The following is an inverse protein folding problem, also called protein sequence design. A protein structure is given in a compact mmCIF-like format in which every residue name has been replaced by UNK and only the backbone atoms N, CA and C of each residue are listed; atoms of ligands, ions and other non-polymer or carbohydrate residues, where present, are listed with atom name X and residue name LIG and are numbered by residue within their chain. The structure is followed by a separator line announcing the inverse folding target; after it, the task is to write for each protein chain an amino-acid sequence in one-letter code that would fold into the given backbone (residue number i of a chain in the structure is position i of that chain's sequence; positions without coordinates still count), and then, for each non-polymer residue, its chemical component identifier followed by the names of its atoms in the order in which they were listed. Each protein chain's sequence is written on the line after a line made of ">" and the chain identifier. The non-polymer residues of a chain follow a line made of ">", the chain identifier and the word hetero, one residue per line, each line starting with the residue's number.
data_IF_318408196130
#
_entry.id   IF_318408196130
#
_cell.length_a   1.000
_cell.length_b   1.000
_cell.length_c   1.000
_cell.angle_alpha   90.00
_cell.angle_beta   90.00
_cell.angle_gamma   90.00
#
_symmetry.space_group_name_H-M   'P 1'
#
loop_
_entity.id
_entity.type
_entity.pdbx_description
1 polymer ?
#
# COMPACT_ATOMS: atom_id res chain seq x y z
N UNK A 1 -0.02 -10.65 37.61
CA UNK A 1 0.26 -11.79 36.06
C UNK A 1 0.77 -10.88 35.65
N UNK A 2 2.17 -10.87 35.55
CA UNK A 2 3.04 -10.30 34.22
C UNK A 2 3.56 -11.91 33.68
N UNK A 3 3.83 -11.75 32.57
CA UNK A 3 4.38 -12.66 31.62
C UNK A 3 3.93 -12.29 30.08
N UNK A 4 4.01 -11.33 29.40
CA UNK A 4 4.11 -11.65 27.92
C UNK A 4 4.87 -10.80 26.95
N UNK A 5 5.82 -10.43 27.45
CA UNK A 5 6.98 -9.08 26.73
C UNK A 5 8.15 -9.60 26.62
N UNK A 6 8.47 -10.95 26.59
CA UNK A 6 9.46 -11.77 26.19
C UNK A 6 9.39 -12.49 24.70
N UNK A 7 8.47 -13.05 24.20
CA UNK A 7 8.36 -13.87 23.25
C UNK A 7 8.71 -13.06 22.27
N UNK A 8 8.14 -11.65 21.79
CA UNK A 8 8.10 -11.32 20.93
C UNK A 8 9.30 -10.68 19.98
N UNK A 9 10.68 -10.63 21.15
CA UNK A 9 11.78 -9.67 21.18
C UNK A 9 13.10 -10.69 20.89
N UNK A 10 12.39 -12.58 21.67
CA UNK A 10 13.62 -13.72 21.20
C UNK A 10 12.66 -13.97 19.41
N UNK A 11 11.88 -14.22 18.91
CA UNK A 11 11.12 -14.14 17.62
C UNK A 11 12.05 -13.52 16.28
N UNK A 12 12.14 -12.40 16.81
CA UNK A 12 12.69 -10.79 16.06
C UNK A 12 14.00 -11.34 15.80
N UNK A 13 14.92 -11.79 16.84
CA UNK A 13 16.27 -11.83 16.93
C UNK A 13 16.84 -13.34 16.33
N UNK A 14 15.81 -14.14 15.67
CA UNK A 14 16.16 -15.33 14.84
C UNK A 14 16.31 -14.95 13.63
N UNK A 15 15.77 -14.10 12.74
CA UNK A 15 15.79 -13.40 11.59
C UNK A 15 16.70 -13.07 10.54
N UNK A 16 17.36 -12.71 9.96
CA UNK A 16 18.62 -12.48 9.02
C UNK A 16 18.50 -10.50 9.40
N UNK A 17 19.64 -10.25 9.58
CA UNK A 17 19.89 -8.74 9.99
C UNK A 17 19.13 -8.32 8.75
N UNK A 18 19.00 -8.27 7.39
CA UNK A 18 17.96 -7.69 6.64
C UNK A 18 16.92 -7.16 6.90
N UNK A 19 16.31 -8.33 7.02
CA UNK A 19 14.74 -8.28 7.32
C UNK A 19 14.49 -7.80 8.33
N UNK A 20 15.02 -7.82 9.30
CA UNK A 20 15.01 -7.04 10.75
C UNK A 20 14.86 -5.85 10.48
N UNK A 21 16.00 -5.11 9.76
CA UNK A 21 16.07 -3.83 9.47
C UNK A 21 14.94 -3.32 8.68
N UNK A 22 14.54 -3.84 7.65
CA UNK A 22 13.43 -3.99 6.28
C UNK A 22 11.90 -3.71 7.16
N UNK A 23 11.88 -4.57 8.06
CA UNK A 23 10.69 -4.71 9.05
C UNK A 23 10.34 -3.43 9.68
N UNK A 24 11.73 -3.20 10.71
CA UNK A 24 11.55 -1.73 11.24
C UNK A 24 11.78 -0.17 10.39
N UNK A 25 12.14 -0.59 9.48
CA UNK A 25 11.84 0.69 8.47
C UNK A 25 10.45 0.98 7.84
N UNK A 26 9.90 -0.34 7.53
CA UNK A 26 8.75 -0.48 7.33
C UNK A 26 7.98 0.18 8.42
N UNK A 27 7.97 -0.07 9.37
CA UNK A 27 6.96 0.12 10.34
C UNK A 27 6.97 2.06 10.77
N UNK A 28 8.61 2.16 10.45
CA UNK A 28 8.66 3.65 10.93
C UNK A 28 8.20 4.19 9.63
N UNK A 29 8.70 4.02 8.62
CA UNK A 29 8.73 5.01 7.47
C UNK A 29 7.03 5.16 7.21
N UNK A 30 6.19 4.24 7.51
CA UNK A 30 4.69 4.33 7.47
C UNK A 30 4.35 5.03 8.81
N UNK A 31 4.67 5.08 9.59
CA UNK A 31 4.08 5.76 11.20
C UNK A 31 4.51 6.87 10.95
N UNK A 32 5.85 7.35 10.85
CA UNK A 32 6.61 8.52 11.32
C UNK A 32 6.98 9.60 9.57
N UNK A 33 6.68 8.85 8.58
CA UNK A 33 7.17 9.58 7.26
C UNK A 33 8.89 9.29 7.48
N UNK A 34 9.21 9.17 5.96
CA UNK A 34 10.25 9.17 5.29
C UNK A 34 11.30 9.37 5.50
N UNK A 35 11.39 11.00 5.79
CA UNK A 35 12.25 12.14 6.05
C UNK A 35 12.39 12.21 7.23
N UNK A 36 11.97 12.02 8.38
CA UNK A 36 11.64 12.22 9.80
C UNK A 36 12.23 10.88 10.04
N UNK A 37 12.66 10.04 9.82
CA UNK A 37 13.11 8.45 10.16
C UNK A 37 14.52 8.63 9.98
N UNK A 38 15.41 8.55 10.69
CA UNK A 38 16.99 8.63 10.45
C UNK A 38 17.71 7.07 9.99
N UNK A 39 18.69 6.79 10.02
CA UNK A 39 19.49 5.22 10.08
C UNK A 39 19.48 4.72 11.54
N UNK A 40 19.66 5.73 12.43
CA UNK A 40 20.19 5.71 13.48
C UNK A 40 19.10 4.85 14.23
N UNK A 41 17.53 5.52 13.99
CA UNK A 41 16.49 4.72 14.63
C UNK A 41 16.49 3.00 13.79
N UNK A 42 16.17 3.38 12.71
CA UNK A 42 16.22 1.89 12.27
C UNK A 42 17.17 1.31 12.76
N UNK A 43 18.13 1.61 12.44
CA UNK A 43 19.44 0.15 13.02
C UNK A 43 18.99 0.00 14.55
N UNK A 44 18.73 1.04 14.91
CA UNK A 44 18.20 0.66 16.88
C UNK A 44 16.79 0.01 16.79
N UNK A 45 16.22 0.30 16.14
CA UNK A 45 14.72 -0.22 16.50
C UNK A 45 15.16 -1.88 15.98
N UNK A 46 15.93 -2.64 15.10
CA UNK A 46 16.43 -3.65 14.03
C UNK A 46 17.34 -4.02 15.22
N UNK A 47 17.83 -4.03 16.06
CA UNK A 47 18.68 -4.55 16.83
C UNK A 47 20.19 -4.81 16.02
N UNK A 48 20.19 -3.75 15.13
CA UNK A 48 21.34 -4.47 13.71
C UNK A 48 22.22 -3.01 13.65
N UNK A 49 23.29 -2.90 13.72
CA UNK A 49 24.49 -2.13 13.01
C UNK A 49 24.05 -1.29 11.78
N UNK A 50 24.49 -0.24 12.15
CA UNK A 50 24.71 1.07 10.94
C UNK A 50 25.00 0.49 9.94
N UNK A 51 26.16 0.14 10.01
CA UNK A 51 27.23 -1.27 9.26
C UNK A 51 26.92 -1.71 8.34
N UNK A 52 25.76 -3.00 9.04
CA UNK A 52 24.89 -3.72 8.65
C UNK A 52 23.88 -3.15 7.57
N UNK A 53 23.25 -2.08 7.79
CA UNK A 53 22.40 -1.62 7.25
C UNK A 53 23.20 -0.99 5.67
N UNK A 54 24.38 -0.02 5.81
CA UNK A 54 24.56 -0.02 4.73
C UNK A 54 25.03 -1.15 3.87
N UNK A 55 25.92 -1.88 4.58
CA UNK A 55 26.83 -3.30 3.81
C UNK A 55 25.29 -3.80 3.05
N UNK A 56 23.88 -3.91 3.34
CA UNK A 56 22.69 -4.59 2.43
C UNK A 56 22.26 -3.52 1.86
N UNK A 57 21.86 -2.65 1.73
CA UNK A 57 21.11 -1.83 1.31
C UNK A 57 21.79 -0.44 0.45
N UNK A 58 22.81 -0.20 0.71
CA UNK A 58 23.53 0.74 -0.09
C UNK A 58 23.48 2.42 0.59
N UNK A 59 22.50 2.39 0.52
CA UNK A 59 22.02 4.12 0.84
C UNK A 59 20.21 3.91 1.89
N UNK A 60 19.91 4.68 2.59
CA UNK A 60 18.47 5.11 3.37
C UNK A 60 17.27 4.89 2.07
N UNK A 61 17.83 5.72 0.50
CA UNK A 61 16.83 5.66 -0.41
C UNK A 61 17.01 4.00 -0.97
N UNK A 62 18.06 3.40 -1.39
CA UNK A 62 17.36 1.63 -1.78
C UNK A 62 16.64 1.23 -0.13
N UNK A 63 16.80 1.76 0.59
CA UNK A 63 16.38 0.62 1.87
C UNK A 63 14.31 1.29 1.63
N UNK A 64 14.34 2.57 1.15
CA UNK A 64 12.92 3.11 1.21
C UNK A 64 12.33 2.29 -0.29
N UNK A 65 12.84 2.07 -1.43
CA UNK A 65 12.95 1.64 -2.40
C UNK A 65 12.45 0.09 -2.04
N UNK A 66 13.25 -0.67 -1.64
CA UNK A 66 12.80 -2.08 -0.86
C UNK A 66 11.81 -2.20 -0.03
N UNK A 67 11.37 -1.50 0.99
CA UNK A 67 10.25 -0.96 1.59
C UNK A 67 8.96 -0.82 1.02
N UNK A 68 9.13 -0.24 -0.27
CA UNK A 68 7.79 -0.05 -1.08
C UNK A 68 7.84 -1.27 -1.99
N UNK A 69 8.61 -1.72 -2.58
CA UNK A 69 8.30 -2.82 -3.07
C UNK A 69 7.94 -3.78 -2.63
N UNK A 70 8.06 -4.38 -1.25
CA UNK A 70 7.95 -5.51 -0.56
C UNK A 70 6.17 -5.18 -0.35
N UNK A 71 5.33 -3.54 0.16
CA UNK A 71 4.93 -3.52 0.29
C UNK A 71 3.90 -3.67 -0.69
N UNK A 72 4.38 -3.52 -1.87
CA UNK A 72 3.60 -3.35 -3.50
C UNK A 72 3.20 -4.97 -3.53
N UNK A 73 3.91 -5.86 -3.23
CA UNK A 73 4.29 -7.84 -3.20
C UNK A 73 3.05 -7.68 -2.17
N UNK A 74 2.91 -7.62 -1.26
CA UNK A 74 2.23 -7.96 -0.07
C UNK A 74 0.52 -7.32 -0.34
N UNK A 75 0.75 -5.92 -1.05
CA UNK A 75 -0.69 -5.26 -1.84
C UNK A 75 -1.15 -6.27 -2.73
N UNK A 76 -0.33 -6.95 -3.66
CA UNK A 76 -1.18 -7.54 -4.96
C UNK A 76 -1.58 -8.87 -4.30
N UNK A 77 -0.82 -9.66 -3.54
CA UNK A 77 -0.91 -10.63 -3.00
C UNK A 77 -2.37 -10.72 -2.40
N UNK A 78 -2.59 -9.36 -0.97
CA UNK A 78 -4.47 -9.23 -0.52
C UNK A 78 -5.14 -9.15 -1.54
N UNK A 79 -4.79 -8.23 -2.18
CA UNK A 79 -6.06 -7.77 -2.93
C UNK A 79 -6.36 -8.87 -4.36
N UNK A 80 -5.37 -9.92 -4.64
CA UNK A 80 -5.83 -11.25 -5.22
C UNK A 80 -6.66 -12.02 -4.22
N UNK A 81 -5.92 -12.73 -3.23
CA UNK A 81 -7.29 -13.15 -1.89
C UNK A 81 -8.42 -12.50 -1.82
N UNK A 82 -8.67 -11.10 -1.98
CA UNK A 82 -9.82 -10.85 -1.54
C UNK A 82 -11.07 -10.69 -2.83
N UNK A 83 -10.39 -10.98 -4.44
CA UNK A 83 -11.21 -10.95 -5.36
C UNK A 83 -11.14 -12.46 -6.06
N UNK A 84 -10.00 -12.97 -6.02
CA UNK A 84 -9.93 -14.60 -6.78
C UNK A 84 -11.73 -15.01 -6.51
N UNK A 85 -12.14 -15.22 -5.06
CA UNK A 85 -13.17 -16.10 -5.07
C UNK A 85 -14.66 -14.99 -5.95
N UNK A 86 -14.66 -14.27 -5.73
CA UNK A 86 -15.86 -13.53 -6.49
C UNK A 86 -15.70 -13.82 -8.02
N UNK A 87 -16.98 -14.50 -8.28
CA UNK A 87 -17.50 -15.34 -9.99
C UNK A 87 -17.97 -14.26 -10.66
N UNK A 88 -19.00 -13.16 -10.08
CA UNK A 88 -19.28 -11.91 -10.72
C UNK A 88 -18.01 -10.80 -11.02
N UNK A 89 -17.82 -10.34 -12.49
CA UNK A 89 -16.56 -9.77 -12.70
C UNK A 89 -17.33 -8.21 -12.30
N UNK A 90 -18.34 -7.76 -12.23
CA UNK A 90 -19.01 -6.63 -11.78
C UNK A 90 -18.65 -6.00 -10.08
N UNK A 91 -18.77 -7.43 -9.62
CA UNK A 91 -18.83 -7.39 -8.10
C UNK A 91 -17.57 -8.02 -7.39
N UNK A 92 -16.90 -8.48 -8.36
CA UNK A 92 -15.27 -8.67 -8.52
C UNK A 92 -14.50 -6.98 -8.24
N UNK A 93 -15.09 -6.35 -9.29
CA UNK A 93 -14.83 -4.46 -9.16
C UNK A 93 -14.92 -3.85 -7.78
N UNK A 94 -15.82 -4.33 -7.30
CA UNK A 94 -16.39 -3.46 -6.35
C UNK A 94 -15.78 -4.42 -4.85
N UNK A 95 -15.57 -5.41 -5.19
CA UNK A 95 -14.76 -5.77 -4.59
C UNK A 95 -12.75 -5.32 -3.98
N UNK A 96 -12.85 -4.73 -5.17
CA UNK A 96 -11.47 -4.12 -4.91
C UNK A 96 -11.93 -2.36 -4.08
N UNK A 97 -12.82 -2.18 -3.97
CA UNK A 97 -12.67 -1.08 -2.86
C UNK A 97 -12.94 -1.38 -1.71
N UNK A 98 -14.17 -3.08 -0.85
CA UNK A 98 -13.75 -3.56 0.32
C UNK A 98 -12.52 -3.68 0.55
N UNK A 99 -11.64 -3.93 -0.38
CA UNK A 99 -9.88 -4.31 -0.03
C UNK A 99 -9.30 -3.27 0.23
N UNK A 100 -9.81 -2.22 -0.28
CA UNK A 100 -8.50 -1.02 -0.02
C UNK A 100 -9.02 -0.45 1.37
N UNK A 101 -10.61 -0.58 1.48
CA UNK A 101 -10.87 -0.19 3.13
C UNK A 101 -10.61 -1.16 4.11
N UNK A 102 -10.65 -2.52 4.27
CA UNK A 102 -9.98 -3.19 5.45
C UNK A 102 -8.13 -3.10 5.26
N UNK A 103 -7.64 -3.14 4.35
CA UNK A 103 -6.32 -2.61 4.21
C UNK A 103 -6.09 -1.11 4.69
N UNK A 104 -6.81 -0.24 4.82
CA UNK A 104 -6.34 1.21 5.75
C UNK A 104 -6.94 1.04 7.23
N UNK A 105 -7.74 0.28 7.39
CA UNK A 105 -8.24 -0.26 8.64
C UNK A 105 -7.35 -0.85 9.29
N UNK A 106 -6.55 -1.44 8.84
CA UNK A 106 -5.47 -2.65 9.48
C UNK A 106 -4.09 -1.68 9.52
N UNK A 107 -4.25 -0.73 8.86
CA UNK A 107 -3.40 0.38 8.87
C UNK A 107 -3.10 1.45 9.63
N UNK A 108 -4.29 1.54 10.50
CA UNK A 108 -4.85 2.93 11.34
C UNK A 108 -5.00 4.13 10.39
N UNK A 109 -5.48 4.25 9.17
CA UNK A 109 -5.53 4.70 8.17
C UNK A 109 -4.80 5.80 7.90
N UNK A 110 -3.45 5.58 7.89
CA UNK A 110 -2.27 6.55 7.46
C UNK A 110 -2.15 6.86 5.93
N UNK A 111 -3.48 6.48 5.48
CA UNK A 111 -3.45 6.35 3.86
C UNK A 111 -2.67 5.59 3.18
N UNK A 112 -2.04 6.34 1.83
CA UNK A 112 -1.59 5.39 0.99
C UNK A 112 0.12 5.97 1.25
N UNK A 113 0.58 4.47 1.84
CA UNK A 113 2.60 4.27 1.31
C UNK A 113 2.95 5.07 0.30
N UNK A 114 2.69 5.35 -0.90
CA UNK A 114 2.96 5.08 -2.12
C UNK A 114 2.96 6.53 -2.53
N UNK A 115 1.61 7.41 -1.90
CA UNK A 115 1.41 8.58 -2.19
C UNK A 115 2.30 9.41 -1.41
N UNK A 116 2.22 8.51 0.13
CA UNK A 116 2.97 9.31 1.03
C UNK A 116 4.53 9.53 0.36
N UNK A 117 5.16 8.24 0.30
CA UNK A 117 6.62 8.42 -0.08
C UNK A 117 6.74 9.46 -1.42
N UNK A 118 5.39 9.59 -2.35
CA UNK A 118 5.76 10.70 -3.54
C UNK A 118 5.91 11.93 -3.03
N UNK A 119 5.20 11.99 -2.34
CA UNK A 119 4.59 13.48 -1.81
C UNK A 119 6.12 13.97 -0.84
N UNK A 120 6.64 12.91 -0.23
CA UNK A 120 7.90 13.26 0.61
C UNK A 120 9.31 13.09 -0.16
N UNK A 121 9.21 13.10 -1.33
CA UNK A 121 10.19 12.77 -2.99
C UNK A 121 10.20 14.08 -3.39
N UNK A 122 10.89 15.16 -3.23
CA UNK A 122 10.90 16.76 -4.55
C UNK A 122 11.38 16.36 -5.68
N UNK A 123 12.28 15.41 -5.88
CA UNK A 123 12.96 15.22 -6.93
C UNK A 123 11.82 14.01 -7.52
N UNK A 124 11.44 14.63 -8.98
CA UNK A 124 10.58 13.74 -9.78
C UNK A 124 11.26 12.29 -10.28
N UNK A 125 12.89 12.10 -10.44
CA UNK A 125 13.33 11.49 -10.63
C UNK A 125 13.89 9.94 -9.55
N UNK A 126 13.68 10.51 -7.93
CA UNK A 126 13.80 9.98 -7.49
C UNK A 126 13.30 8.11 -7.83
N UNK A 127 14.08 7.16 -7.17
CA UNK A 127 13.88 5.91 -7.10
C UNK A 127 12.42 5.35 -6.48
N UNK A 128 12.73 5.69 -5.32
CA UNK A 128 11.01 5.69 -4.70
C UNK A 128 9.79 6.39 -5.28
N UNK A 129 9.65 7.29 -6.18
CA UNK A 129 8.54 8.10 -6.66
C UNK A 129 8.47 7.25 -8.01
N UNK A 130 9.12 6.20 -8.78
CA UNK A 130 9.06 5.30 -10.07
C UNK A 130 8.46 4.44 -9.14
N UNK A 131 8.95 3.51 -8.02
CA UNK A 131 8.27 2.32 -7.94
C UNK A 131 6.49 3.17 -7.15
N UNK A 132 6.32 4.21 -6.82
CA UNK A 132 4.95 4.61 -6.31
C UNK A 132 3.96 4.93 -7.47
N UNK A 133 4.98 5.15 -8.37
CA UNK A 133 3.76 5.47 -10.00
C UNK A 133 3.82 3.97 -10.51
N UNK A 134 4.66 2.91 -10.36
CA UNK A 134 4.18 1.88 -11.01
C UNK A 134 3.53 0.89 -10.22
N UNK A 135 3.16 1.28 -8.93
CA UNK A 135 2.18 0.61 -8.11
C UNK A 135 0.86 1.22 -8.70
N UNK A 136 0.94 2.63 -8.87
CA UNK A 136 -0.57 3.27 -9.39
C UNK A 136 -0.58 2.80 -11.00
N UNK A 137 0.42 2.97 -11.54
CA UNK A 137 0.07 1.59 -12.95
C UNK A 137 -0.35 0.39 -12.94
N UNK A 138 0.19 -0.66 -12.21
CA UNK A 138 -0.47 -1.82 -11.52
C UNK A 138 -1.43 -2.12 -11.39
N UNK A 139 -2.22 -0.92 -10.29
CA UNK A 139 -3.48 -1.07 -9.47
C UNK A 139 -4.70 -0.44 -11.06
N UNK A 140 -4.10 0.39 -11.88
CA UNK A 140 -4.88 0.54 -13.07
C UNK A 140 -5.26 -0.37 -14.29
N UNK A 141 -4.20 -0.91 -14.42
CA UNK A 141 -4.21 -1.82 -15.48
C UNK A 141 -5.40 -3.31 -14.89
N UNK A 142 -4.73 -3.75 -13.03
CA UNK A 142 -5.71 -4.87 -12.58
C UNK A 142 -7.04 -4.21 -13.08
N UNK A 143 -7.32 -2.77 -12.46
CA UNK A 143 -9.04 -2.30 -12.97
C UNK A 143 -9.44 -2.32 -14.47
N UNK A 144 -8.22 -2.26 -15.55
CA UNK A 144 -9.11 -2.10 -16.27
C UNK A 144 -9.28 -3.43 -16.90
N UNK A 145 -8.36 -4.26 -16.15
CA UNK A 145 -8.77 -5.83 -17.06
C UNK A 145 -9.86 -6.48 -16.33
N UNK A 146 -10.44 -6.19 -14.94
CA UNK A 146 -12.00 -6.74 -14.55
C UNK A 146 -12.96 -5.66 -15.15
N UNK A 147 -12.78 -4.18 -15.65
CA UNK A 147 -13.91 -3.62 -16.51
C UNK A 147 -14.09 -4.34 -17.67
N UNK A 148 -12.74 -4.60 -18.80
CA UNK A 148 -12.96 -5.42 -20.08
C UNK A 148 -13.81 -7.27 -19.65
N UNK A 149 -13.35 -7.53 -18.26
CA UNK A 149 -13.82 -8.97 -18.30
C UNK A 149 -15.23 -9.01 -17.56
N UNK A 150 -15.76 -8.04 -17.38
CA UNK A 150 -16.89 -7.54 -17.08
C UNK A 150 -18.15 -6.81 -18.06
N UNK A 151 -17.78 -6.67 -19.34
CA UNK A 151 -18.13 -6.23 -20.41
C UNK A 151 -18.00 -4.97 -21.11
N UNK A 152 -17.45 -3.94 -19.89
CA UNK A 152 -18.01 -2.45 -20.60
C UNK A 152 -17.24 -2.34 -21.40
N UNK A 153 -17.50 -0.96 -22.53
CA UNK A 153 -16.86 -0.41 -22.94
C UNK A 153 -15.84 0.48 -22.77
N UNK A 154 -14.68 0.85 -23.71
CA UNK A 154 -13.58 1.81 -23.14
C UNK A 154 -12.88 1.23 -21.48
N UNK A 155 -12.10 -0.04 -21.18
CA UNK A 155 -11.77 -0.48 -20.21
C UNK A 155 -11.06 0.53 -19.27
N UNK A 156 -9.64 0.96 -19.98
CA UNK A 156 -8.43 1.87 -19.50
C UNK A 156 -9.63 3.20 -18.90
N UNK A 157 -10.44 3.82 -19.99
CA UNK A 157 -10.98 5.28 -19.31
C UNK A 157 -12.06 4.74 -17.96
N UNK A 158 -12.26 3.91 -17.92
CA UNK A 158 -13.10 4.06 -16.86
C UNK A 158 -12.30 3.43 -15.49
N UNK A 159 -11.27 2.29 -15.69
CA UNK A 159 -10.00 1.89 -14.57
C UNK A 159 -9.36 3.30 -14.50
N UNK A 160 -9.12 4.48 -14.79
CA UNK A 160 -9.43 5.48 -14.76
C UNK A 160 -9.95 6.08 -13.99
N UNK A 161 -11.48 6.25 -13.74
CA UNK A 161 -12.12 6.43 -13.05
C UNK A 161 -12.18 5.77 -11.72
N UNK A 162 -11.98 5.17 -11.71
CA UNK A 162 -12.55 3.98 -10.62
C UNK A 162 -10.77 4.29 -9.73
N UNK A 163 -9.78 4.39 -10.18
CA UNK A 163 -8.41 4.77 -9.60
C UNK A 163 -8.35 5.73 -9.02
N UNK A 164 -8.87 7.06 -10.22
CA UNK A 164 -9.60 8.64 -8.77
C UNK A 164 -10.02 8.07 -8.23
N UNK A 165 -11.36 7.83 -7.78
CA UNK A 165 -12.14 7.45 -6.78
C UNK A 165 -11.80 6.62 -5.98
N UNK A 166 -10.83 5.71 -5.87
CA UNK A 166 -10.03 5.41 -5.08
C UNK A 166 -9.23 5.85 -3.98
N UNK A 167 -8.39 6.55 -4.78
CA UNK A 167 -7.40 7.60 -4.53
C UNK A 167 -8.07 8.63 -3.41
N UNK A 168 -9.12 8.65 -4.09
CA UNK A 168 -9.89 10.45 -3.14
C UNK A 168 -10.30 10.27 -2.09
N UNK A 169 -10.96 8.62 -2.37
CA UNK A 169 -11.47 8.20 -0.83
C UNK A 169 -10.23 7.88 0.15
N UNK A 170 -9.35 7.19 -0.52
CA UNK A 170 -8.41 6.80 0.53
C UNK A 170 -7.67 8.00 1.71
N UNK A 171 -7.11 9.25 0.59
CA UNK A 171 -7.12 10.30 1.00
C UNK A 171 -7.67 10.35 1.79
N UNK A 172 -9.15 10.88 1.43
CA UNK A 172 -10.19 11.40 2.60
C UNK A 172 -10.65 10.76 3.99
N UNK A 173 -10.20 9.06 3.53
CA UNK A 173 -9.80 8.17 4.92
C UNK A 173 -9.19 7.95 5.74
N UNK A 174 -8.19 8.48 5.48
CA UNK A 174 -6.26 9.23 6.18
C UNK A 174 -6.75 10.61 6.79
N UNK A 175 -7.63 11.33 6.36
CA UNK A 175 -7.45 12.87 6.87
C UNK A 175 -8.54 12.75 7.70
N UNK A 176 -10.08 11.65 7.90
CA UNK A 176 -11.07 11.57 8.88
C UNK A 176 -10.45 10.27 9.78
N UNK A 177 -9.90 9.61 9.25
CA UNK A 177 -9.70 8.23 10.29
C UNK A 177 -10.78 7.65 10.52
N UNK A 178 -11.28 7.46 8.90
CA UNK A 178 -13.24 6.64 9.28
C UNK A 178 -12.69 5.45 7.78
N UNK A 179 -13.56 4.74 7.57
CA UNK A 179 -13.43 4.02 6.41
C UNK A 179 -14.95 4.55 5.56
N UNK A 180 -16.04 5.62 6.07
CA UNK A 180 -17.01 5.90 5.06
C UNK A 180 -16.37 6.37 3.84
N UNK A 181 -15.67 7.08 3.40
CA UNK A 181 -15.16 7.57 2.27
C UNK A 181 -15.15 6.51 1.27
N UNK A 182 -14.48 5.42 1.55
CA UNK A 182 -14.03 4.46 0.49
C UNK A 182 -15.76 3.83 0.39
N UNK A 183 -16.74 3.15 1.53
CA UNK A 183 -17.79 3.12 1.37
C UNK A 183 -18.74 4.39 -0.09
N UNK A 184 -18.63 5.50 0.27
CA UNK A 184 -19.00 6.13 -0.60
C UNK A 184 -18.72 6.13 -1.94
N UNK A 185 -17.21 5.50 -2.21
CA UNK A 185 -16.69 6.21 -3.08
C UNK A 185 -17.09 4.28 -4.33
N UNK A 186 -17.54 3.46 -2.83
CA UNK A 186 -18.14 2.45 -3.81
C UNK A 186 -19.09 2.38 -4.63
N UNK A 187 -20.15 3.31 -3.63
CA UNK A 187 -21.68 3.59 -3.47
C UNK A 187 -21.53 4.38 -5.10
N UNK A 188 -20.80 5.57 -5.20
CA UNK A 188 -20.21 5.96 -6.76
C UNK A 188 -19.69 5.06 -8.02
N UNK A 189 -18.96 4.41 -7.75
CA UNK A 189 -18.56 3.01 -8.79
C UNK A 189 -19.51 2.24 -9.28
N UNK A 190 -20.75 1.61 -8.64
CA UNK A 190 -21.59 1.27 -8.44
C UNK A 190 -22.73 1.58 -9.63
N UNK A 191 -22.82 3.07 -9.48
CA UNK A 191 -23.83 3.84 -10.05
C UNK A 191 -23.24 4.17 -11.57
N UNK A 192 -21.78 4.26 -11.52
CA UNK A 192 -21.10 4.26 -12.81
C UNK A 192 -20.95 2.92 -13.64
N UNK A 193 -20.84 1.90 -13.25
CA UNK A 193 -21.40 0.72 -13.61
C UNK A 193 -22.41 0.17 -14.16
N UNK A 194 -23.51 0.60 -13.07
CA UNK A 194 -24.84 0.83 -13.57
C UNK A 194 -25.27 1.74 -14.53
N UNK A 195 -25.03 2.87 -14.91
CA UNK A 195 -25.24 3.87 -16.08
C UNK A 195 -24.43 3.10 -17.46
N UNK A 196 -23.62 2.61 -17.48
CA UNK A 196 -22.43 1.85 -18.85
C UNK A 196 -23.96 0.51 -19.11
N UNK A 197 -24.24 -0.04 -18.23
CA UNK A 197 -24.76 -0.98 -18.46
C UNK A 197 -26.12 -1.25 -19.66
N UNK A 198 -26.46 0.28 -20.35
CA UNK A 198 -27.30 0.45 -21.58
C UNK A 198 -26.90 1.37 -22.50
#
# INVERSE_FOLDING_TARGET
>A
MKQSSGDGKRATRRRPGAERLLEAASDLFYREGIRAVGVDTISEQAGVSKRTLYNRFGSKDELVVEYLRRRDERWRVYLHERTEGVLDPRERLLAVFGAYEEWLVGEDYRGCAFANAAAEMSDPGHPARIVAKRHKEGVREHLAALVEEAGFAEPEALAERLLLLLEGAAATAAMRRSGEPLEVARSVALELLEARSH
#
